data_IF_782237769810
#
_entry.id   IF_782237769810
#
_cell.length_a   1.000
_cell.length_b   1.000
_cell.length_c   1.000
_cell.angle_alpha   90.00
_cell.angle_beta   90.00
_cell.angle_gamma   90.00
#
_symmetry.space_group_name_H-M   'P 1'
#
loop_
_entity.id
_entity.type
_entity.pdbx_description
1 polymer ?
#
# COMPACT_ATOMS: atom_id res chain seq x y z
N UNK A 1 -8.22 -16.35 -20.42
CA UNK A 1 -8.57 -16.39 -18.54
C UNK A 1 -10.11 -15.68 -18.36
N UNK A 2 -10.77 -16.21 -17.18
CA UNK A 2 -11.75 -16.31 -17.26
C UNK A 2 -11.80 -14.65 -17.05
N UNK A 3 -12.98 -13.81 -17.33
CA UNK A 3 -13.28 -12.47 -17.15
C UNK A 3 -14.29 -12.84 -15.82
N UNK A 4 -13.24 -12.75 -14.67
CA UNK A 4 -14.61 -13.05 -13.30
C UNK A 4 -15.18 -11.43 -13.48
N UNK A 5 -16.16 -11.35 -13.78
CA UNK A 5 -17.55 -9.91 -13.63
C UNK A 5 -17.50 -9.64 -12.28
N UNK A 6 -16.35 -9.32 -11.93
CA UNK A 6 -16.75 -8.98 -10.35
C UNK A 6 -17.29 -7.97 -9.59
N UNK A 7 -18.46 -7.72 -10.06
CA UNK A 7 -19.51 -6.98 -9.12
C UNK A 7 -18.84 -6.44 -7.53
N UNK A 8 -18.33 -5.46 -8.01
CA UNK A 8 -17.97 -4.67 -6.80
C UNK A 8 -18.99 -4.89 -5.23
N UNK A 9 -19.01 -5.24 -4.29
CA UNK A 9 -19.86 -4.96 -3.15
C UNK A 9 -19.81 -3.45 -2.63
N UNK A 10 -20.56 -2.38 -3.26
CA UNK A 10 -19.95 -0.82 -2.13
C UNK A 10 -20.30 -1.27 -0.80
N UNK A 11 -20.72 -2.41 0.20
CA UNK A 11 -21.33 -2.17 1.04
C UNK A 11 -19.80 -2.71 2.16
N UNK A 12 -19.58 -3.94 1.26
CA UNK A 12 -18.66 -4.34 2.08
C UNK A 12 -17.28 -3.93 1.41
N UNK A 13 -16.76 -3.20 0.77
CA UNK A 13 -15.96 -2.25 -0.09
C UNK A 13 -15.83 -0.99 1.22
N UNK A 14 -17.00 -0.47 1.76
CA UNK A 14 -16.86 0.87 2.38
C UNK A 14 -16.66 0.23 3.96
N UNK A 15 -17.38 -0.90 3.99
CA UNK A 15 -16.42 -1.44 5.67
C UNK A 15 -15.43 -1.64 5.83
N UNK A 16 -14.81 -2.06 4.94
CA UNK A 16 -13.61 -2.59 4.87
C UNK A 16 -12.61 -1.29 5.07
N UNK A 17 -12.97 -0.50 4.18
CA UNK A 17 -11.97 1.12 4.15
C UNK A 17 -11.65 1.52 5.03
N UNK A 18 -13.28 1.55 5.68
CA UNK A 18 -13.57 2.35 7.45
C UNK A 18 -13.02 1.47 8.55
N UNK A 19 -12.51 0.73 8.24
CA UNK A 19 -12.01 -0.05 9.41
C UNK A 19 -10.91 0.28 9.79
N UNK A 20 -10.98 0.84 11.17
CA UNK A 20 -9.23 1.30 11.51
C UNK A 20 -8.34 0.43 12.02
N UNK A 21 -7.78 0.02 10.81
CA UNK A 21 -6.54 -1.08 10.95
C UNK A 21 -5.56 -0.39 11.35
N UNK A 22 -5.30 0.82 11.02
CA UNK A 22 -4.10 1.78 11.35
C UNK A 22 -4.26 1.90 13.41
N UNK A 23 -5.34 1.77 13.66
CA UNK A 23 -5.25 1.55 14.99
C UNK A 23 -4.60 0.11 15.69
N UNK A 24 -4.33 -0.82 14.79
CA UNK A 24 -3.71 -2.11 14.99
C UNK A 24 -2.34 -2.25 15.17
N UNK A 25 -1.60 -1.02 15.32
CA UNK A 25 -0.16 -1.03 16.07
C UNK A 25 0.37 -1.96 14.87
N UNK A 26 0.40 -1.13 13.57
CA UNK A 26 1.21 -1.85 12.48
C UNK A 26 2.60 -0.75 12.05
N UNK A 27 3.33 -1.00 12.09
CA UNK A 27 4.31 -0.09 11.67
C UNK A 27 4.56 -0.11 10.44
N UNK A 28 4.60 -1.09 9.93
CA UNK A 28 4.59 -0.78 7.97
C UNK A 28 3.93 0.17 7.55
N UNK A 29 2.70 0.69 7.94
CA UNK A 29 1.41 1.41 7.28
C UNK A 29 2.28 2.96 7.95
N UNK A 30 2.79 3.32 8.58
CA UNK A 30 3.40 4.21 9.27
C UNK A 30 4.89 5.01 8.41
N UNK A 31 5.31 3.87 7.99
CA UNK A 31 7.17 3.77 7.16
C UNK A 31 6.42 4.04 5.93
N UNK A 32 5.83 3.04 5.46
CA UNK A 32 5.42 3.15 4.14
C UNK A 32 3.93 2.96 3.69
N UNK A 33 3.69 4.65 3.59
CA UNK A 33 1.71 4.59 3.44
C UNK A 33 1.27 4.17 1.86
N UNK A 34 0.12 4.02 2.38
CA UNK A 34 -0.49 3.45 1.04
C UNK A 34 -0.87 5.14 0.03
N UNK A 35 -0.32 4.47 -0.68
CA UNK A 35 -0.14 5.30 -2.25
C UNK A 35 -1.33 5.21 -3.20
N UNK A 36 -2.00 5.94 -4.07
CA UNK A 36 -3.07 4.99 -4.81
C UNK A 36 -1.81 5.54 -6.46
N UNK A 37 -1.76 4.22 -6.90
CA UNK A 37 -1.40 4.30 -8.04
C UNK A 37 -2.08 4.07 -9.36
N UNK A 38 -2.10 4.84 -10.45
CA UNK A 38 -2.43 4.29 -12.22
C UNK A 38 -2.13 3.30 -12.51
N UNK A 39 -1.34 2.51 -12.01
CA UNK A 39 -0.43 1.43 -13.06
C UNK A 39 -0.24 0.28 -11.96
N UNK A 40 -0.04 -0.95 -12.23
CA UNK A 40 0.26 -2.03 -11.75
C UNK A 40 1.86 -1.85 -12.26
N UNK A 41 2.26 -1.37 -13.12
CA UNK A 41 4.00 -1.85 -13.20
C UNK A 41 4.18 0.28 -13.60
N UNK A 42 5.40 0.56 -12.79
CA UNK A 42 5.75 1.80 -13.15
C UNK A 42 7.31 2.11 -12.88
N UNK A 43 7.61 3.17 -12.46
CA UNK A 43 8.40 3.44 -12.06
C UNK A 43 8.55 4.15 -10.46
N UNK A 44 9.44 4.27 -9.52
CA UNK A 44 9.37 4.96 -8.16
C UNK A 44 9.91 6.06 -8.17
N UNK A 45 8.80 7.08 -7.69
CA UNK A 45 9.54 8.70 -7.56
C UNK A 45 10.48 8.67 -6.31
N UNK A 46 11.57 8.34 -6.48
CA UNK A 46 12.83 8.75 -5.49
C UNK A 46 12.25 10.34 -5.22
N UNK A 47 12.23 10.77 -4.03
CA UNK A 47 12.52 11.82 -3.44
C UNK A 47 13.56 12.25 -2.50
N UNK A 48 14.76 12.27 -3.37
CA UNK A 48 15.78 12.08 -2.77
C UNK A 48 16.69 13.95 -3.31
N UNK A 49 16.70 13.74 -4.17
CA UNK A 49 16.99 15.12 -5.01
C UNK A 49 16.24 16.34 -4.63
N UNK A 50 14.92 16.32 -5.11
CA UNK A 50 14.59 17.18 -4.67
C UNK A 50 14.60 17.74 -3.55
N UNK A 51 14.62 16.71 -2.44
CA UNK A 51 14.62 17.51 -0.66
C UNK A 51 16.33 18.35 -0.77
N UNK A 52 16.74 17.62 -1.38
CA UNK A 52 18.40 18.62 -1.46
C UNK A 52 17.73 20.06 -1.88
N UNK A 53 17.45 19.86 -3.26
CA UNK A 53 17.52 21.55 -4.09
C UNK A 53 16.36 22.27 -2.93
N UNK A 54 15.52 21.84 -2.69
CA UNK A 54 14.85 22.52 -1.60
C UNK A 54 15.45 23.23 -0.24
N UNK A 55 16.52 22.76 0.04
CA UNK A 55 17.34 23.47 1.20
C UNK A 55 18.21 24.42 0.66
N UNK A 56 18.64 24.05 -1.01
CA UNK A 56 19.80 25.07 -1.35
C UNK A 56 19.20 26.04 -1.89
N UNK A 57 17.94 26.85 -2.77
CA UNK A 57 17.13 27.27 -3.53
C UNK A 57 16.55 28.81 -2.73
N UNK A 58 18.05 29.25 -2.52
CA UNK A 58 17.42 31.01 -1.80
C UNK A 58 17.21 31.83 -2.40
N UNK A 59 16.89 31.70 -4.34
CA UNK A 59 15.90 32.50 -5.12
C UNK A 59 15.25 32.18 -5.42
N UNK A 60 13.79 33.16 -5.64
CA UNK A 60 12.99 32.87 -6.02
C UNK A 60 12.77 32.41 -7.37
N UNK A 61 13.75 32.60 -8.37
CA UNK A 61 13.78 31.73 -10.05
C UNK A 61 14.16 30.57 -9.77
N UNK A 62 15.02 29.40 -8.95
CA UNK A 62 15.69 28.00 -8.48
C UNK A 62 14.44 27.64 -7.76
N UNK A 63 13.15 27.96 -6.96
CA UNK A 63 12.16 27.93 -7.00
C UNK A 63 11.33 27.50 -7.70
N UNK A 64 11.41 27.74 -9.11
CA UNK A 64 10.44 27.92 -10.31
C UNK A 64 10.56 26.84 -11.08
N UNK A 65 12.39 26.50 -11.19
CA UNK A 65 12.72 25.35 -11.50
C UNK A 65 12.50 23.72 -10.41
N UNK A 66 12.50 24.13 -9.36
CA UNK A 66 12.44 23.29 -8.17
C UNK A 66 10.38 22.80 -8.37
N UNK A 67 9.93 23.91 -8.43
CA UNK A 67 8.43 23.84 -8.79
C UNK A 67 7.93 22.87 -9.74
N UNK A 68 9.21 22.95 -11.07
CA UNK A 68 8.41 22.03 -11.98
C UNK A 68 8.31 20.82 -11.65
N UNK A 69 7.23 20.86 -10.75
CA UNK A 69 6.77 19.65 -10.43
C UNK A 69 6.22 18.17 -11.65
N UNK A 70 7.72 17.08 -11.54
CA UNK A 70 7.96 16.45 -12.45
C UNK A 70 9.60 16.51 -13.22
N UNK A 71 10.52 16.39 -11.90
CA UNK A 71 11.58 16.42 -11.92
C UNK A 71 11.96 14.69 -12.34
N UNK A 72 12.84 14.09 -13.16
CA UNK A 72 13.26 13.33 -14.24
C UNK A 72 13.09 11.98 -13.12
N UNK A 73 12.18 11.10 -12.74
CA UNK A 73 12.13 9.69 -11.83
C UNK A 73 12.94 8.73 -12.26
N UNK A 74 14.39 9.06 -12.37
CA UNK A 74 15.24 8.01 -12.84
C UNK A 74 15.07 7.00 -11.60
N UNK A 75 14.51 6.19 -11.15
CA UNK A 75 14.21 5.41 -9.81
C UNK A 75 13.96 3.78 -10.24
N UNK A 76 14.16 2.83 -9.62
CA UNK A 76 13.47 1.45 -10.01
C UNK A 76 12.19 1.16 -10.34
N UNK A 77 12.28 0.26 -10.66
CA UNK A 77 10.88 -0.14 -11.67
C UNK A 77 10.21 -0.71 -10.67
N UNK A 78 8.45 -0.71 -9.77
CA UNK A 78 7.65 -1.51 -9.25
C UNK A 78 6.96 -2.42 -10.57
N UNK A 79 6.87 -3.22 -9.68
CA UNK A 79 5.38 -4.36 -10.07
C UNK A 79 4.66 -4.63 -8.87
N UNK A 80 3.29 -4.19 -8.97
CA UNK A 80 2.24 -4.91 -8.36
C UNK A 80 1.70 -5.82 -8.18
N UNK A 81 1.74 -7.21 -8.00
CA UNK A 81 1.28 -8.35 -8.17
C UNK A 81 -0.60 -8.93 -7.74
N UNK A 82 -1.28 -8.91 -8.25
CA UNK A 82 -2.43 -8.65 -7.86
C UNK A 82 -2.71 -10.28 -7.31
N UNK A 83 -2.43 -9.88 -5.95
CA UNK A 83 -3.25 -11.18 -4.70
C UNK A 83 -4.62 -10.64 -4.48
N UNK A 84 -5.79 -11.48 -5.23
CA UNK A 84 -6.72 -12.20 -4.55
C UNK A 84 -7.10 -12.84 -3.31
N UNK A 85 -7.01 -12.74 -2.30
CA UNK A 85 -7.96 -13.63 -1.63
C UNK A 85 -9.29 -14.20 -1.42
N UNK A 86 -9.61 -15.56 -2.17
CA UNK A 86 -10.89 -15.72 -1.98
C UNK A 86 -11.69 -15.99 -0.63
N UNK A 87 -12.69 -16.16 -0.28
CA UNK A 87 -12.96 -16.19 1.15
C UNK A 87 -14.41 -16.98 1.24
N UNK A 88 -14.47 -17.94 2.41
CA UNK A 88 -15.68 -18.46 2.53
C UNK A 88 -16.64 -18.49 3.60
N UNK A 89 -17.69 -18.25 3.19
CA UNK A 89 -18.66 -18.24 4.83
C UNK A 89 -19.71 -19.51 4.11
N UNK A 90 -20.07 -20.10 5.60
CA UNK A 90 -21.07 -21.47 5.46
C UNK A 90 -22.65 -20.70 5.00
N UNK A 91 -23.06 -21.84 4.45
CA UNK A 91 -24.95 -21.53 4.70
C UNK A 91 -24.78 -21.31 6.73
N UNK A 92 -24.71 -22.33 7.14
CA UNK A 92 -24.90 -22.48 8.49
C UNK A 92 -24.27 -21.14 9.36
N UNK A 93 -23.21 -20.71 8.88
CA UNK A 93 -22.28 -19.14 9.77
C UNK A 93 -23.68 -17.59 9.05
N UNK A 94 -24.53 -18.12 8.09
CA UNK A 94 -25.33 -17.35 7.57
C UNK A 94 -26.55 -17.50 8.02
N UNK A 95 -27.32 -18.53 8.21
CA UNK A 95 -28.24 -18.77 9.17
C UNK A 95 -28.46 -18.00 10.51
N UNK A 96 -27.06 -18.95 11.07
CA UNK A 96 -27.12 -18.10 12.64
C UNK A 96 -26.40 -17.28 12.86
N UNK A 97 -26.22 -16.30 11.86
CA UNK A 97 -26.05 -14.44 12.35
C UNK A 97 -27.10 -14.36 13.29
N UNK A 98 -26.98 -13.56 13.82
CA UNK A 98 -27.89 -12.26 14.26
C UNK A 98 -28.25 -10.98 13.63
N UNK A 99 -27.02 -10.94 12.57
CA UNK A 99 -27.66 -9.65 12.05
C UNK A 99 -26.95 -10.13 10.24
N UNK A 100 -27.89 -9.63 9.31
CA UNK A 100 -27.39 -10.22 8.10
C UNK A 100 -26.08 -9.29 7.71
N UNK A 101 -25.07 -9.77 7.14
CA UNK A 101 -23.78 -9.48 6.32
C UNK A 101 -22.83 -9.33 7.80
N UNK A 102 -23.04 -9.98 8.73
CA UNK A 102 -22.22 -9.89 9.56
C UNK A 102 -21.03 -10.85 9.42
N UNK A 103 -21.55 -12.40 9.03
CA UNK A 103 -20.00 -13.50 8.72
C UNK A 103 -19.53 -12.66 7.47
N UNK A 104 -19.82 -12.42 6.55
CA UNK A 104 -19.92 -11.76 5.74
C UNK A 104 -18.73 -10.48 5.85
N UNK A 105 -18.87 -9.33 6.49
CA UNK A 105 -17.55 -8.62 6.71
C UNK A 105 -16.68 -9.15 8.11
N UNK A 106 -16.71 -10.45 9.10
CA UNK A 106 -15.31 -10.81 9.77
C UNK A 106 -14.52 -11.60 8.57
N UNK A 107 -15.34 -12.17 7.49
CA UNK A 107 -14.30 -12.96 6.25
C UNK A 107 -13.73 -11.57 5.68
N UNK A 108 -13.93 -10.94 5.14
CA UNK A 108 -13.30 -9.93 4.66
C UNK A 108 -12.57 -8.98 5.38
N UNK A 109 -12.71 -8.69 6.59
CA UNK A 109 -11.72 -8.21 7.58
C UNK A 109 -10.80 -9.29 7.79
N UNK A 110 -11.04 -10.66 7.66
CA UNK A 110 -9.72 -11.66 7.93
C UNK A 110 -8.91 -11.92 6.56
N UNK A 111 -9.69 -11.52 5.20
CA UNK A 111 -8.74 -11.17 4.62
C UNK A 111 -7.76 -10.12 4.07
N UNK A 112 -8.59 -8.79 4.72
CA UNK A 112 -7.86 -8.11 4.74
C UNK A 112 -6.63 -7.73 5.51
N UNK A 113 -6.79 -8.39 6.80
CA UNK A 113 -5.68 -8.51 7.87
C UNK A 113 -4.41 -9.39 7.43
N UNK A 114 -5.04 -10.74 6.91
CA UNK A 114 -3.73 -11.56 5.96
C UNK A 114 -3.06 -10.85 4.99
N UNK A 115 -4.03 -9.64 4.29
CA UNK A 115 -2.95 -8.90 3.56
C UNK A 115 -2.06 -7.82 4.38
N UNK A 116 -2.59 -7.40 5.08
CA UNK A 116 -1.83 -6.50 6.24
C UNK A 116 -1.00 -6.90 6.85
N UNK A 117 -1.04 -8.42 7.27
CA UNK A 117 0.21 -9.06 8.17
C UNK A 117 1.25 -9.07 6.71
N UNK A 118 1.03 -9.17 5.22
CA UNK A 118 1.87 -9.61 4.64
C UNK A 118 2.61 -8.60 4.02
N UNK A 119 1.85 -7.07 3.92
CA UNK A 119 2.48 -5.77 3.95
C UNK A 119 3.74 -5.75 4.57
N UNK A 120 3.40 -5.63 6.45
CA UNK A 120 4.26 -5.30 7.85
C UNK A 120 5.59 -5.99 7.16
N UNK A 121 5.40 -7.53 6.18
CA UNK A 121 6.44 -8.79 6.62
C UNK A 121 7.10 -8.10 5.41
N UNK A 122 6.73 -7.64 4.15
CA UNK A 122 7.53 -6.77 2.73
C UNK A 122 8.43 -5.55 3.53
N UNK A 123 7.63 -4.87 4.48
CA UNK A 123 8.27 -3.35 4.53
C UNK A 123 9.13 -4.01 5.19
N UNK A 124 9.07 -4.92 6.73
CA UNK A 124 10.25 -5.48 7.28
C UNK A 124 11.88 -5.91 6.52
N UNK A 125 11.53 -6.86 5.39
CA UNK A 125 12.32 -7.47 4.46
C UNK A 125 13.13 -6.09 3.48
N UNK A 126 12.15 -5.66 3.18
CA UNK A 126 13.29 -4.26 2.32
C UNK A 126 13.78 -2.86 3.33
N UNK A 127 12.65 -2.98 4.70
CA UNK A 127 14.24 -2.52 5.47
C UNK A 127 15.19 -3.29 5.76
N UNK A 128 15.29 -4.61 5.85
CA UNK A 128 16.45 -5.85 6.15
C UNK A 128 17.58 -5.19 4.94
N UNK A 129 17.02 -5.46 3.84
CA UNK A 129 17.83 -5.47 2.96
C UNK A 129 18.47 -3.82 2.63
N UNK A 130 18.04 -3.03 2.34
CA UNK A 130 18.28 -1.46 2.90
C UNK A 130 19.79 -1.60 3.03
N UNK A 131 19.05 -2.14 5.56
CA UNK A 131 20.02 -1.53 6.00
C UNK A 131 21.33 -2.70 5.77
N UNK A 132 21.41 -4.01 4.93
CA UNK A 132 22.54 -4.65 4.71
C UNK A 132 23.13 -4.03 3.74
N UNK A 133 22.49 -3.07 2.37
CA UNK A 133 23.30 -2.21 1.28
C UNK A 133 24.32 -1.55 1.72
N UNK A 134 23.52 -0.96 2.77
CA UNK A 134 24.65 0.50 3.66
C UNK A 134 25.49 -0.21 4.35
N UNK A 135 25.16 -1.57 5.10
CA UNK A 135 26.39 -2.01 5.91
C UNK A 135 27.67 -2.37 4.97
N UNK A 136 27.39 -2.69 3.32
CA UNK A 136 28.46 -3.31 2.87
C UNK A 136 29.24 -1.65 1.70
N UNK A 137 28.87 -0.78 1.68
CA UNK A 137 29.28 0.69 1.27
C UNK A 137 30.24 1.10 2.20
N UNK A 138 31.60 0.78 2.48
CA UNK A 138 32.50 1.52 2.85
C UNK A 138 33.74 1.86 1.85
N UNK A 139 33.89 2.12 1.09
CA UNK A 139 35.01 2.72 0.08
C UNK A 139 35.38 4.50 0.08
#
# INVERSE_FOLDING_TARGET
MPTLDARVSMPLTGFVRSFPFDKQKKAGLIVAPKESVPSAVGTYKIRGQELADIHISDAAGDRSKANEIGAVVTGGTYETYPYSLGWFVSEREMREAAMALQPLKHAALSCAHALLLRHEVRVQTLAAATANATAIAPD
#
